data_IF_364587631821
#
_entry.id   IF_364587631821
#
_cell.length_a   1.000
_cell.length_b   1.000
_cell.length_c   1.000
_cell.angle_alpha   90.00
_cell.angle_beta   90.00
_cell.angle_gamma   90.00
#
_symmetry.space_group_name_H-M   'P 1'
#
loop_
_entity.id
_entity.type
_entity.pdbx_description
1 polymer ?
#
# COMPACT_ATOMS: atom_id res chain seq x y z
N UNK A 1 54.04 22.35 -17.26
CA UNK A 1 53.02 23.08 -18.81
C UNK A 1 53.22 22.30 -19.60
N UNK A 2 52.95 22.19 -20.28
CA UNK A 2 53.13 21.94 -21.59
C UNK A 2 52.81 23.23 -23.30
N UNK A 3 52.63 23.02 -24.46
CA UNK A 3 52.45 23.72 -25.14
C UNK A 3 51.92 23.72 -26.12
N UNK A 4 50.90 24.11 -27.19
CA UNK A 4 51.11 23.71 -28.86
C UNK A 4 50.82 22.44 -29.41
N UNK A 5 49.88 22.59 -30.58
CA UNK A 5 49.20 23.29 -31.43
C UNK A 5 48.78 22.16 -32.94
N UNK A 6 47.96 22.26 -33.70
CA UNK A 6 46.84 23.28 -33.85
C UNK A 6 46.08 23.29 -34.98
N UNK A 7 44.72 23.60 -35.28
CA UNK A 7 43.43 23.54 -36.33
C UNK A 7 43.07 22.44 -37.31
N UNK A 8 42.58 22.17 -37.96
CA UNK A 8 40.79 22.93 -38.49
C UNK A 8 40.03 22.34 -38.94
N UNK A 9 38.64 23.03 -38.74
CA UNK A 9 37.50 23.03 -40.11
C UNK A 9 36.75 21.78 -40.12
N UNK A 10 35.24 21.91 -40.20
CA UNK A 10 34.81 21.09 -41.33
C UNK A 10 34.24 21.59 -42.26
N UNK A 11 33.27 20.86 -43.22
CA UNK A 11 32.39 20.94 -43.38
C UNK A 11 30.96 19.85 -43.39
N UNK A 12 29.44 20.09 -43.94
CA UNK A 12 28.53 19.83 -44.19
C UNK A 12 28.16 18.62 -45.16
N UNK A 13 27.33 17.79 -45.23
CA UNK A 13 26.92 17.10 -46.31
C UNK A 13 25.20 16.95 -45.98
N UNK A 14 23.94 16.97 -46.91
CA UNK A 14 22.61 17.02 -47.00
C UNK A 14 21.92 16.22 -48.00
N UNK A 15 21.03 15.02 -47.71
CA UNK A 15 20.79 14.64 -48.72
C UNK A 15 19.15 13.15 -47.52
N UNK A 16 18.09 12.75 -47.60
CA UNK A 16 16.74 12.82 -48.65
C UNK A 16 16.57 11.87 -49.50
N UNK A 17 15.29 11.43 -49.63
CA UNK A 17 14.59 10.75 -50.66
C UNK A 17 14.55 9.23 -50.39
N UNK A 18 13.98 8.21 -50.08
CA UNK A 18 12.03 8.43 -51.00
C UNK A 18 11.25 7.35 -50.51
N UNK A 19 10.07 7.82 -50.04
CA UNK A 19 8.72 7.32 -50.21
C UNK A 19 8.42 5.97 -51.48
N UNK A 20 8.54 5.08 -50.47
CA UNK A 20 6.97 4.40 -51.41
C UNK A 20 6.14 4.14 -51.34
N UNK A 21 5.04 4.56 -52.68
CA UNK A 21 3.39 4.30 -52.61
C UNK A 21 3.28 2.89 -53.72
N UNK A 22 1.87 2.82 -53.23
CA UNK A 22 1.02 1.72 -53.49
C UNK A 22 0.01 2.03 -53.93
N UNK A 23 -0.82 1.24 -55.00
CA UNK A 23 -1.86 1.60 -56.08
C UNK A 23 -3.30 1.89 -55.40
N UNK A 24 -4.21 2.90 -56.05
CA UNK A 24 -5.13 2.92 -55.79
C UNK A 24 -6.74 2.01 -56.68
N UNK A 25 -7.48 1.43 -56.47
CA UNK A 25 -8.62 1.19 -56.89
C UNK A 25 -9.91 0.59 -56.03
N UNK A 26 -11.32 0.73 -56.24
CA UNK A 26 -11.84 1.68 -57.04
C UNK A 26 -13.27 2.24 -56.37
N UNK A 27 -14.39 2.85 -57.39
CA UNK A 27 -15.54 3.09 -56.27
C UNK A 27 -16.86 2.16 -56.40
N UNK A 28 -17.21 2.04 -55.03
CA UNK A 28 -19.19 2.00 -55.44
C UNK A 28 -19.48 3.55 -54.66
N UNK A 29 -20.20 4.31 -55.19
CA UNK A 29 -21.71 5.17 -54.29
C UNK A 29 -22.10 4.10 -53.82
N UNK A 30 -22.47 4.52 -52.47
CA UNK A 30 -23.62 4.55 -51.70
C UNK A 30 -24.08 6.08 -50.86
N UNK A 31 -24.53 6.16 -51.05
CA UNK A 31 -25.14 8.19 -50.02
C UNK A 31 -26.04 7.38 -49.00
N UNK A 32 -25.70 7.39 -47.89
CA UNK A 32 -26.83 7.28 -46.86
C UNK A 32 -26.81 8.44 -45.57
N UNK A 33 -27.41 9.17 -45.60
CA UNK A 33 -27.42 10.48 -44.43
C UNK A 33 -26.68 10.95 -43.11
N UNK A 34 -25.94 11.72 -43.24
CA UNK A 34 -25.53 12.11 -41.48
C UNK A 34 -26.59 12.28 -40.74
N UNK A 35 -26.61 11.37 -40.01
CA UNK A 35 -26.60 12.18 -38.11
C UNK A 35 -25.92 11.27 -37.00
N UNK A 36 -24.64 11.27 -36.78
CA UNK A 36 -24.35 10.49 -35.67
C UNK A 36 -24.46 11.69 -34.60
N UNK A 37 -25.30 11.79 -33.86
CA UNK A 37 -24.39 12.40 -33.04
C UNK A 37 -24.00 11.62 -32.04
N UNK A 38 -22.13 11.82 -31.83
CA UNK A 38 -21.45 10.86 -31.19
C UNK A 38 -21.62 11.56 -29.66
N UNK A 39 -22.06 11.11 -29.03
CA UNK A 39 -22.12 11.51 -27.52
C UNK A 39 -21.13 10.26 -26.99
N UNK A 40 -20.03 11.20 -26.59
CA UNK A 40 -19.14 10.54 -25.98
C UNK A 40 -19.11 9.85 -24.71
N UNK A 41 -19.95 8.96 -24.18
CA UNK A 41 -20.08 7.96 -22.95
C UNK A 41 -18.79 7.66 -22.80
N UNK A 42 -18.09 8.29 -21.96
CA UNK A 42 -16.79 8.01 -21.05
C UNK A 42 -17.43 6.90 -20.12
N UNK A 43 -17.14 5.42 -21.23
CA UNK A 43 -16.94 4.23 -20.09
C UNK A 43 -15.39 4.22 -19.10
N UNK A 44 -16.04 5.14 -17.99
CA UNK A 44 -14.89 5.06 -16.89
C UNK A 44 -14.56 3.53 -16.88
N UNK A 45 -13.45 2.85 -16.85
CA UNK A 45 -12.96 1.35 -16.41
C UNK A 45 -13.68 0.84 -15.29
N UNK A 46 -14.41 0.20 -15.28
CA UNK A 46 -14.73 -0.35 -13.78
C UNK A 46 -13.38 -1.26 -12.95
N UNK A 47 -12.68 -0.04 -12.66
CA UNK A 47 -11.32 -0.78 -11.99
C UNK A 47 -11.96 -1.92 -10.50
N UNK A 48 -13.02 -1.94 -9.98
CA UNK A 48 -13.48 -2.81 -8.91
C UNK A 48 -14.46 -3.44 -9.68
N UNK A 49 -14.42 -4.71 -9.31
CA UNK A 49 -15.11 -5.58 -9.70
C UNK A 49 -16.41 -5.82 -9.18
N UNK A 50 -17.55 -6.15 -9.67
CA UNK A 50 -18.76 -5.60 -9.07
C UNK A 50 -19.03 -6.71 -7.91
N UNK A 51 -18.37 -7.84 -7.93
CA UNK A 51 -18.30 -8.15 -6.54
C UNK A 51 -17.35 -7.89 -4.88
N UNK A 52 -17.06 -6.72 -5.04
CA UNK A 52 -16.66 -5.56 -4.65
C UNK A 52 -17.26 -5.55 -3.36
N UNK A 53 -18.37 -5.06 -3.58
CA UNK A 53 -19.10 -4.48 -2.33
C UNK A 53 -20.08 -5.33 -1.85
N UNK A 54 -19.89 -7.21 -2.44
CA UNK A 54 -20.21 -7.84 -1.84
C UNK A 54 -19.26 -8.74 -0.96
N UNK A 55 -17.95 -9.06 -1.10
CA UNK A 55 -16.82 -9.91 -0.49
C UNK A 55 -16.63 -8.30 0.59
N UNK A 56 -16.42 -7.55 1.05
CA UNK A 56 -16.35 -6.82 1.80
C UNK A 56 -17.82 -6.50 2.84
N UNK A 57 -18.96 -7.39 2.27
CA UNK A 57 -20.33 -7.22 3.51
C UNK A 57 -19.96 -8.99 3.85
N UNK A 58 -19.13 -9.76 3.96
CA UNK A 58 -19.28 -11.01 4.32
C UNK A 58 -18.15 -11.21 5.26
N UNK A 59 -17.05 -10.83 5.38
CA UNK A 59 -16.05 -10.31 6.57
C UNK A 59 -15.84 -8.33 6.43
N UNK A 60 -16.53 -7.77 7.03
CA UNK A 60 -16.10 -5.98 7.89
C UNK A 60 -14.71 -6.15 7.41
N UNK A 61 -14.05 -5.85 6.81
CA UNK A 61 -12.87 -5.10 6.21
C UNK A 61 -12.76 -3.78 7.32
N UNK A 62 -11.35 -3.84 8.05
CA UNK A 62 -11.39 -2.79 9.55
C UNK A 62 -11.87 -3.29 10.70
N UNK A 63 -11.75 -2.16 11.68
CA UNK A 63 -12.13 -2.29 13.09
C UNK A 63 -13.60 -2.54 12.74
N UNK A 64 -14.74 -3.44 13.79
CA UNK A 64 -15.32 -3.12 14.27
C UNK A 64 -15.86 -2.51 15.88
N UNK A 65 -16.70 -2.30 16.16
CA UNK A 65 -17.35 -1.90 17.31
C UNK A 65 -17.51 -3.37 18.66
N UNK A 66 -17.58 -4.29 18.08
CA UNK A 66 -17.75 -5.23 19.18
C UNK A 66 -16.37 -6.10 19.11
N UNK A 67 -15.09 -5.27 18.45
CA UNK A 67 -13.96 -6.28 18.53
C UNK A 67 -13.39 -5.32 20.28
N UNK A 68 -13.24 -6.62 20.83
CA UNK A 68 -12.35 -6.06 22.16
C UNK A 68 -10.53 -5.53 21.76
N UNK A 69 -9.76 -4.81 22.02
CA UNK A 69 -8.60 -4.43 21.59
C UNK A 69 -7.44 -5.79 21.23
N UNK A 70 -7.41 -6.89 21.75
CA UNK A 70 -6.99 -8.38 21.49
C UNK A 70 -7.62 -8.90 20.13
N UNK A 71 -8.90 -8.87 19.82
CA UNK A 71 -9.61 -9.32 18.67
C UNK A 71 -8.66 -8.50 17.42
N UNK A 72 -8.94 -7.09 18.34
CA UNK A 72 -8.34 -6.37 16.84
C UNK A 72 -6.78 -6.72 16.75
N UNK A 73 -6.13 -7.20 17.16
CA UNK A 73 -5.22 -7.50 17.19
C UNK A 73 -4.76 -8.67 16.60
N UNK A 74 -5.61 -9.65 17.25
CA UNK A 74 -6.05 -11.02 16.38
C UNK A 74 -6.15 -10.96 14.88
N UNK A 75 -6.82 -10.11 14.60
CA UNK A 75 -7.53 -9.89 13.17
C UNK A 75 -6.49 -9.33 12.23
N UNK A 76 -5.88 -8.13 13.05
CA UNK A 76 -4.78 -7.64 12.13
C UNK A 76 -3.70 -9.11 11.99
N UNK A 77 -3.29 -9.84 13.11
CA UNK A 77 -2.49 -10.65 12.70
C UNK A 77 -2.71 -11.72 11.59
N UNK A 78 -4.49 -12.50 11.95
CA UNK A 78 -4.45 -12.96 11.05
C UNK A 78 -4.47 -12.98 9.48
N UNK A 79 -4.90 -11.74 8.68
CA UNK A 79 -5.30 -10.62 7.53
C UNK A 79 -3.09 -10.98 7.61
N UNK A 80 -2.31 -10.35 8.32
CA UNK A 80 -0.84 -10.60 8.15
C UNK A 80 -0.33 -12.13 7.89
N UNK A 81 -0.72 -12.90 8.25
CA UNK A 81 -0.63 -14.15 7.86
C UNK A 81 -0.60 -14.87 7.09
N UNK A 82 -2.21 -14.52 6.15
CA UNK A 82 -2.66 -14.52 4.95
C UNK A 82 -2.26 -13.37 3.91
N UNK A 83 -1.06 -12.75 4.30
CA UNK A 83 -1.15 -11.82 3.57
C UNK A 83 -1.64 -11.34 1.77
N UNK A 84 -1.35 -12.48 1.17
CA UNK A 84 -1.62 -12.23 -0.73
C UNK A 84 -2.85 -12.93 -0.61
N UNK A 85 -3.73 -12.89 0.19
CA UNK A 85 -5.46 -13.38 -0.57
C UNK A 85 -6.69 -12.88 0.58
N UNK A 86 -7.54 -12.57 -0.30
CA UNK A 86 -8.07 -13.03 -1.64
C UNK A 86 -7.06 -12.55 -2.86
N UNK A 87 -6.51 -10.98 -2.40
CA UNK A 87 -5.25 -10.37 -3.60
C UNK A 87 -4.40 -9.86 -2.39
N UNK A 88 -3.04 -9.69 -3.32
CA UNK A 88 -1.67 -9.36 -3.33
C UNK A 88 -1.41 -8.57 -1.83
N UNK A 89 -1.11 -8.52 -0.93
CA UNK A 89 -0.82 -7.63 -0.17
C UNK A 89 -2.17 -6.55 0.61
N UNK A 90 -3.14 -7.74 0.58
CA UNK A 90 -4.54 -7.32 1.72
C UNK A 90 -4.22 -7.56 3.18
N UNK A 91 -3.19 -8.47 3.35
CA UNK A 91 -2.77 -8.27 4.99
C UNK A 91 -2.53 -6.72 5.46
N UNK A 92 -1.94 -6.11 4.41
CA UNK A 92 -1.31 -4.91 4.82
C UNK A 92 -2.51 -3.72 4.59
N UNK A 93 -3.43 -4.51 3.80
CA UNK A 93 -4.71 -3.63 3.48
C UNK A 93 -5.74 -3.61 4.61
N UNK A 94 -5.62 -4.46 5.47
CA UNK A 94 -6.83 -4.82 7.14
C UNK A 94 -5.48 -3.68 7.81
N UNK A 95 -4.24 -3.88 7.96
CA UNK A 95 -3.75 -3.21 8.73
C UNK A 95 -3.68 -1.83 8.84
N UNK A 96 -3.67 -1.11 7.44
CA UNK A 96 -4.00 -0.02 6.54
C UNK A 96 -5.28 0.76 7.23
N UNK A 97 -6.48 -0.29 7.33
CA UNK A 97 -7.70 0.29 7.63
C UNK A 97 -7.95 0.44 9.55
N UNK A 98 -7.07 -0.69 10.01
CA UNK A 98 -6.77 -0.81 11.69
C UNK A 98 -6.10 0.83 12.18
N UNK A 99 -5.47 1.43 11.27
CA UNK A 99 -4.26 2.18 11.55
C UNK A 99 -5.18 3.44 11.82
N UNK A 100 -5.34 4.05 13.47
CA UNK A 100 -5.65 4.91 13.63
C UNK A 100 -4.93 6.39 13.45
N UNK A 101 -4.07 6.71 12.46
CA UNK A 101 -3.73 8.20 12.52
C UNK A 101 -4.84 8.41 11.08
N UNK A 102 -4.20 10.41 11.14
CA UNK A 102 -5.08 11.17 10.50
C UNK A 102 -3.98 11.30 9.04
N UNK A 103 -4.71 10.65 7.59
CA UNK A 103 -3.34 10.56 6.54
C UNK A 103 -3.44 11.74 6.25
N UNK A 104 -4.02 13.03 6.22
CA UNK A 104 -3.11 14.30 6.08
C UNK A 104 -2.14 14.43 7.18
N UNK A 105 -1.34 13.92 7.56
CA UNK A 105 -1.14 14.12 8.72
C UNK A 105 0.52 13.22 9.22
N UNK A 106 1.77 13.62 9.34
CA UNK A 106 2.72 12.02 9.23
C UNK A 106 2.46 12.12 10.88
N UNK A 107 2.77 10.35 11.01
CA UNK A 107 2.27 9.49 11.64
C UNK A 107 3.49 8.54 12.58
N UNK A 108 4.00 8.18 13.44
CA UNK A 108 4.58 7.88 14.23
C UNK A 108 4.22 6.13 14.38
N UNK A 109 3.31 5.30 13.95
CA UNK A 109 3.05 4.37 13.62
C UNK A 109 4.17 3.44 13.48
N UNK A 110 5.03 3.34 12.67
CA UNK A 110 6.23 2.55 12.77
C UNK A 110 7.32 3.09 13.73
N UNK A 111 7.23 3.91 14.28
CA UNK A 111 8.39 4.85 15.30
C UNK A 111 8.68 5.84 14.85
N UNK A 112 9.81 6.14 13.99
CA UNK A 112 9.75 7.62 13.30
C UNK A 112 8.81 8.07 12.30
N UNK A 113 8.33 9.71 12.47
CA UNK A 113 7.23 10.70 11.53
C UNK A 113 7.22 9.90 10.30
N UNK A 114 6.72 9.23 9.69
CA UNK A 114 6.37 8.94 8.22
C UNK A 114 5.55 9.44 7.63
N UNK A 115 5.41 9.87 6.37
CA UNK A 115 4.33 10.41 5.79
C UNK A 115 3.25 8.87 5.50
N UNK A 116 2.26 8.55 5.95
CA UNK A 116 1.88 7.46 5.92
C UNK A 116 0.35 7.43 4.95
N UNK A 117 -0.01 8.15 4.81
CA UNK A 117 -1.61 8.90 3.71
C UNK A 117 -1.48 8.21 2.47
N UNK A 118 -0.44 7.77 1.77
CA UNK A 118 -0.32 7.49 0.99
C UNK A 118 -0.79 4.98 1.08
N UNK A 119 -1.28 4.76 1.11
CA UNK A 119 -1.45 3.25 0.68
C UNK A 119 0.32 2.70 0.40
N UNK A 120 0.76 3.12 -0.28
CA UNK A 120 2.16 3.07 -1.34
C UNK A 120 3.19 3.12 -0.41
N UNK A 121 3.17 4.36 0.55
CA UNK A 121 4.25 4.28 1.60
C UNK A 121 3.73 3.09 2.79
N UNK A 122 2.96 3.39 3.73
CA UNK A 122 2.41 2.55 4.34
C UNK A 122 2.84 0.94 3.79
N UNK A 123 2.88 0.40 2.68
CA UNK A 123 2.91 -1.10 2.11
C UNK A 123 4.68 -0.81 1.72
N UNK A 124 5.00 0.20 1.83
CA UNK A 124 6.47 0.45 1.21
C UNK A 124 7.55 -0.19 3.40
N UNK A 125 6.62 0.04 4.16
CA UNK A 125 7.19 0.08 5.43
C UNK A 125 7.52 -1.75 5.59
N UNK A 126 5.98 -2.40 5.55
CA UNK A 126 6.19 -3.66 5.67
C UNK A 126 6.34 -4.40 4.93
N UNK A 127 6.97 -4.20 3.70
CA UNK A 127 8.03 -4.68 3.15
C UNK A 127 9.67 -4.52 3.77
N UNK A 128 10.05 -3.45 4.34
CA UNK A 128 10.89 -3.17 4.59
C UNK A 128 11.41 -4.44 5.61
N UNK A 129 13.08 -4.99 6.13
CA UNK A 129 13.49 -5.68 6.53
C UNK A 129 12.74 -6.24 7.81
N UNK A 130 12.91 -5.33 9.02
CA UNK A 130 12.17 -5.07 10.07
C UNK A 130 10.96 -5.40 10.17
N UNK A 131 10.04 -5.12 9.28
CA UNK A 131 8.31 -5.79 9.58
C UNK A 131 8.18 -6.72 8.47
N UNK A 132 8.68 -6.83 7.16
CA UNK A 132 8.46 -8.81 6.63
C UNK A 132 8.45 -9.65 7.26
N UNK A 133 8.58 -10.00 8.74
CA UNK A 133 8.76 -11.03 9.26
C UNK A 133 7.06 -11.11 9.51
N UNK A 134 6.43 -10.36 10.07
CA UNK A 134 4.79 -9.93 9.52
C UNK A 134 3.75 -10.97 8.87
N UNK A 135 4.78 -10.61 7.65
CA UNK A 135 3.85 -11.00 6.24
C UNK A 135 4.41 -12.60 6.17
N UNK A 136 3.19 -13.36 6.45
CA UNK A 136 3.26 -14.63 5.84
C UNK A 136 3.72 -15.62 6.92
N UNK A 137 3.71 -15.15 8.24
CA UNK A 137 4.22 -15.50 9.25
C UNK A 137 3.57 -17.17 9.66
N UNK A 138 4.47 -17.36 10.16
CA UNK A 138 4.18 -19.26 10.47
C UNK A 138 3.32 -19.04 11.76
N UNK A 139 4.33 -18.60 12.90
CA UNK A 139 3.78 -18.90 13.78
C UNK A 139 3.75 -17.46 14.96
N UNK A 140 2.70 -17.55 15.49
CA UNK A 140 2.41 -16.04 16.46
C UNK A 140 2.61 -16.71 18.19
N UNK A 141 3.27 -15.83 19.16
CA UNK A 141 2.79 -16.41 20.19
C UNK A 141 2.65 -14.66 21.31
N UNK A 142 1.82 -14.48 22.07
CA UNK A 142 1.19 -13.36 22.73
C UNK A 142 2.10 -13.70 24.02
N UNK A 143 3.54 -12.17 24.36
CA UNK A 143 4.37 -12.30 25.84
C UNK A 143 3.54 -11.67 26.51
N UNK A 144 2.99 -10.41 26.06
CA UNK A 144 2.10 -10.04 27.59
C UNK A 144 1.51 -9.28 27.33
N UNK A 145 -0.04 -8.84 27.44
CA UNK A 145 -0.97 -7.74 27.78
C UNK A 145 -1.57 -7.02 28.33
N UNK A 146 -1.16 -5.88 28.21
CA UNK A 146 -1.52 -4.70 28.79
C UNK A 146 -2.42 -3.27 28.94
N UNK A 147 -3.59 -3.57 29.69
CA UNK A 147 -4.50 -2.21 29.46
C UNK A 147 -3.32 -0.82 30.26
N UNK A 148 -2.88 -0.11 29.62
CA UNK A 148 -2.37 1.28 29.87
C UNK A 148 -3.16 2.29 30.58
N UNK A 149 -4.19 2.82 29.94
CA UNK A 149 -4.97 4.23 30.22
C UNK A 149 -6.68 3.01 29.99
N UNK A 150 -7.84 3.70 30.51
CA UNK A 150 -9.23 3.58 30.10
C UNK A 150 -9.28 3.08 28.48
N UNK A 151 -8.94 4.37 27.85
CA UNK A 151 -8.99 3.94 26.13
C UNK A 151 -7.44 3.34 25.60
N UNK A 152 -6.68 2.81 26.36
CA UNK A 152 -5.41 2.83 25.54
C UNK A 152 -4.59 1.46 25.93
N UNK A 153 -4.64 0.39 25.30
CA UNK A 153 -4.16 -1.18 25.46
C UNK A 153 -2.71 -1.32 24.63
N UNK A 154 -1.80 -2.28 25.14
CA UNK A 154 -0.52 -2.56 24.69
C UNK A 154 -0.23 -4.12 24.66
N UNK A 155 -0.32 -4.59 23.50
CA UNK A 155 0.45 -6.39 23.19
C UNK A 155 1.45 -6.28 22.81
N UNK A 156 2.37 -7.42 23.55
CA UNK A 156 3.89 -7.43 22.63
C UNK A 156 3.61 -8.57 22.22
N UNK A 157 3.99 -9.00 21.28
CA UNK A 157 3.60 -10.43 20.52
C UNK A 157 5.09 -11.07 19.77
N UNK A 158 5.78 -12.46 19.81
CA UNK A 158 6.26 -12.90 18.91
C UNK A 158 6.18 -13.27 17.75
N UNK A 159 6.77 -13.13 16.84
CA UNK A 159 6.10 -13.65 15.31
C UNK A 159 7.52 -14.22 14.59
N UNK A 160 7.22 -15.81 14.27
CA UNK A 160 7.82 -16.17 13.44
C UNK A 160 8.09 -16.36 12.13
N UNK A 161 8.38 -15.37 11.33
CA UNK A 161 8.31 -15.38 9.94
C UNK A 161 8.33 -16.55 9.31
N UNK A 162 8.17 -16.53 7.31
CA UNK A 162 7.78 -17.45 6.51
C UNK A 162 9.45 -17.96 6.75
N UNK A 163 10.87 -17.07 6.61
CA UNK A 163 12.13 -17.59 6.54
C UNK A 163 12.85 -18.07 7.35
N UNK A 164 14.18 -19.50 7.99
CA UNK A 164 14.19 -19.67 8.79
C UNK A 164 15.35 -18.87 9.86
N UNK A 165 15.31 -18.92 11.00
CA UNK A 165 15.68 -17.94 11.95
C UNK A 165 15.26 -16.53 11.98
N UNK A 166 14.21 -16.47 10.89
CA UNK A 166 13.22 -14.93 10.58
C UNK A 166 12.40 -14.78 12.31
N UNK A 167 12.83 -14.54 13.48
CA UNK A 167 12.02 -14.48 14.61
C UNK A 167 12.11 -12.88 15.33
N UNK A 168 10.84 -12.29 15.69
CA UNK A 168 10.91 -10.75 15.88
C UNK A 168 9.87 -10.68 16.66
N UNK A 169 10.10 -9.22 17.92
CA UNK A 169 8.86 -9.27 18.88
C UNK A 169 8.01 -7.72 18.78
N UNK A 170 6.96 -7.75 18.12
CA UNK A 170 6.30 -6.41 17.93
C UNK A 170 5.43 -6.17 19.14
N UNK A 171 5.36 -5.01 19.75
CA UNK A 171 4.84 -3.98 20.67
C UNK A 171 3.44 -3.72 19.65
N UNK A 172 2.25 -3.84 19.54
CA UNK A 172 0.84 -3.12 18.70
C UNK A 172 0.47 -2.00 20.34
N UNK A 173 0.53 -1.06 20.11
CA UNK A 173 -0.64 -0.36 20.81
C UNK A 173 -1.43 0.06 20.39
N UNK A 174 -2.23 -0.31 20.71
CA UNK A 174 -4.08 0.43 20.74
C UNK A 174 -5.01 1.39 21.15
N UNK A 175 -5.66 2.19 20.51
CA UNK A 175 -6.21 2.89 21.04
C UNK A 175 -7.61 3.03 20.61
N UNK A 176 -8.87 3.01 22.19
CA UNK A 176 -10.09 3.19 22.19
C UNK A 176 -10.71 4.74 21.38
N UNK A 177 -11.41 5.20 20.42
CA UNK A 177 -11.32 6.03 20.18
C UNK A 177 -12.81 7.06 20.81
N UNK A 178 -12.79 8.15 21.13
CA UNK A 178 -13.66 8.64 21.68
C UNK A 178 -14.53 9.65 21.22
N UNK A 179 -15.51 9.75 20.73
CA UNK A 179 -16.18 10.81 19.35
C UNK A 179 -16.14 10.30 18.23
N UNK A 180 -16.89 11.19 17.22
CA UNK A 180 -17.09 11.09 16.13
C UNK A 180 -17.44 9.58 15.75
N UNK A 181 -17.19 9.71 14.07
CA UNK A 181 -17.80 8.39 13.42
C UNK A 181 -17.58 7.11 13.86
N UNK A 182 -16.10 7.23 14.79
CA UNK A 182 -15.15 6.00 14.68
C UNK A 182 -15.36 5.56 16.25
N UNK A 183 -16.32 6.21 17.03
CA UNK A 183 -16.75 6.09 18.70
C UNK A 183 -16.49 4.77 19.18
N UNK A 184 -15.91 4.55 20.09
CA UNK A 184 -15.66 3.39 20.80
C UNK A 184 -15.21 2.25 20.22
N UNK A 185 -14.37 2.37 18.79
CA UNK A 185 -13.81 1.67 18.24
C UNK A 185 -12.32 1.23 18.68
N UNK A 186 -11.78 0.41 18.78
CA UNK A 186 -10.31 0.21 18.79
C UNK A 186 -9.62 -0.34 17.23
N UNK A 187 -8.57 1.14 17.58
CA UNK A 187 -7.68 1.42 16.53
C UNK A 187 -6.00 1.18 16.77
N UNK A 188 -5.24 0.78 15.49
CA UNK A 188 -3.75 0.92 16.09
C UNK A 188 -3.07 1.90 16.18
N UNK A 189 -2.97 2.49 16.96
CA UNK A 189 -1.81 3.89 16.87
C UNK A 189 -0.49 3.66 16.82
N UNK A 190 0.43 2.36 16.69
CA UNK A 190 1.70 1.67 16.70
C UNK A 190 1.72 0.84 16.54
N UNK A 191 2.49 0.28 15.81
CA UNK A 191 3.30 -1.55 15.85
C UNK A 191 4.58 -1.23 15.68
N UNK A 192 5.51 -1.42 16.73
CA UNK A 192 6.78 -1.33 16.66
C UNK A 192 7.51 -2.57 17.03
N UNK A 193 8.86 -2.65 16.73
CA UNK A 193 10.18 -3.95 16.61
C UNK A 193 10.51 -3.69 18.41
N UNK A 194 10.71 -4.29 19.02
CA UNK A 194 11.15 -4.48 20.81
C UNK A 194 13.06 -4.18 20.30
N UNK A 195 13.84 -4.96 19.14
CA UNK A 195 14.92 -5.47 19.03
C UNK A 195 15.68 -3.78 18.10
N UNK A 196 14.90 -3.44 17.48
CA UNK A 196 15.11 -2.46 16.43
C UNK A 196 14.45 -0.96 16.09
N UNK A 197 14.76 -0.39 17.27
CA UNK A 197 14.17 1.09 17.68
C UNK A 197 14.84 1.89 16.46
N UNK A 198 14.11 1.86 14.96
CA UNK A 198 14.67 2.41 13.81
C UNK A 198 15.94 3.33 13.45
N UNK A 199 17.33 2.88 14.17
CA UNK A 199 18.01 3.50 14.24
C UNK A 199 18.89 3.92 12.83
N UNK A 200 18.69 3.10 11.72
CA UNK A 200 18.96 3.65 11.15
C UNK A 200 18.09 4.65 10.14
N UNK A 201 18.19 5.98 9.69
CA UNK A 201 17.56 6.56 8.68
C UNK A 201 16.81 6.21 7.18
N UNK A 202 15.89 6.22 6.82
CA UNK A 202 15.00 5.77 5.40
C UNK A 202 15.57 7.19 4.54
N UNK A 203 16.64 6.91 4.11
CA UNK A 203 16.86 8.49 2.84
C UNK A 203 15.52 8.59 2.15
N UNK A 204 14.36 9.33 1.25
CA UNK A 204 13.32 9.71 0.93
C UNK A 204 13.96 9.94 -0.74
#
# INVERSE_FOLDING_TARGET
>A
MSCCSSLSAAPTSMSLISKRKFTRSVNKHVIVSMNSRFRASAEVPDFLPADWHQAHKKNPLGPSLHFTAEEAIQRQLDALRYNDRPHQDYGIEVMYQFAGFNPLQRSTYFGPFFDLGQFERFRRVFHHSTYRVLLGHKERKILSSLIVEENRFKQRVWIRGCRPKEEEIFQFTMVQRVGGSWDGYWLTESVLNDGDAFSGGLAY
#
